data_IF_448886529999
#
_entry.id   IF_448886529999
#
_cell.length_a   1.000
_cell.length_b   1.000
_cell.length_c   1.000
_cell.angle_alpha   90.00
_cell.angle_beta   90.00
_cell.angle_gamma   90.00
#
_symmetry.space_group_name_H-M   'P 1'
#
loop_
_entity.id
_entity.type
_entity.pdbx_description
1 polymer ?
#
# COMPACT_ATOMS: atom_id res chain seq x y z
N UNK A 1 25.10 -18.93 -3.97
CA UNK A 1 23.75 -18.33 -3.49
C UNK A 1 23.10 -19.21 -1.96
N UNK A 2 23.40 -18.16 -1.21
CA UNK A 2 22.97 -18.47 0.66
C UNK A 2 22.16 -17.67 0.30
N UNK A 3 20.83 -17.34 0.33
CA UNK A 3 19.69 -16.65 0.82
C UNK A 3 19.91 -16.56 2.39
N UNK A 4 19.85 -15.03 2.55
CA UNK A 4 20.23 -14.66 3.98
C UNK A 4 18.98 -15.10 4.46
N UNK A 5 18.66 -15.64 5.56
CA UNK A 5 17.01 -15.56 6.35
C UNK A 5 16.52 -14.52 6.64
N UNK A 6 17.57 -13.15 6.88
CA UNK A 6 17.05 -12.15 7.08
C UNK A 6 16.38 -11.72 5.66
N UNK A 7 16.37 -12.23 4.86
CA UNK A 7 15.55 -11.26 3.40
C UNK A 7 13.96 -12.01 3.03
N UNK A 8 14.80 -13.37 3.32
CA UNK A 8 13.17 -14.73 3.66
C UNK A 8 12.22 -13.76 4.37
N UNK A 9 12.33 -13.27 6.03
CA UNK A 9 11.43 -12.57 6.41
C UNK A 9 11.37 -11.39 5.75
N UNK A 10 12.04 -10.46 5.33
CA UNK A 10 11.58 -9.32 5.20
C UNK A 10 10.70 -9.60 3.88
N UNK A 11 10.65 -10.54 2.97
CA UNK A 11 9.47 -10.64 1.81
C UNK A 11 7.97 -11.06 2.36
N UNK A 12 7.87 -12.03 3.63
CA UNK A 12 7.14 -12.37 4.25
C UNK A 12 6.16 -11.51 4.93
N UNK A 13 6.86 -10.43 5.55
CA UNK A 13 6.25 -9.68 6.38
C UNK A 13 5.57 -8.44 5.16
N UNK A 14 6.14 -7.76 4.06
CA UNK A 14 5.20 -6.94 3.38
C UNK A 14 4.13 -7.81 2.59
N UNK A 15 4.18 -8.80 2.59
CA UNK A 15 2.53 -9.66 2.26
C UNK A 15 1.71 -9.52 3.19
N UNK A 16 2.29 -9.58 4.24
CA UNK A 16 1.08 -9.54 5.71
C UNK A 16 0.93 -7.79 6.10
N UNK A 17 1.80 -7.14 5.56
CA UNK A 17 1.22 -5.54 5.91
C UNK A 17 1.09 -5.01 4.47
N UNK A 18 0.45 -5.85 3.90
CA UNK A 18 -0.14 -5.21 2.43
C UNK A 18 -1.49 -5.91 2.52
N UNK A 19 -2.18 -6.69 3.23
CA UNK A 19 -3.24 -7.67 3.07
C UNK A 19 -4.15 -6.24 2.59
N UNK A 20 -5.35 -6.57 1.83
CA UNK A 20 -6.26 -5.53 0.80
C UNK A 20 -7.47 -5.72 2.71
N UNK A 21 -7.84 -4.80 2.76
CA UNK A 21 -8.72 -4.92 3.93
C UNK A 21 -9.98 -4.46 3.61
N UNK A 22 -10.92 -5.35 3.95
CA UNK A 22 -12.13 -4.38 3.64
C UNK A 22 -12.81 -3.05 3.76
N UNK A 23 -12.97 -2.64 2.22
CA UNK A 23 -13.62 -1.41 2.76
C UNK A 23 -14.60 -0.84 1.75
N UNK A 24 -15.56 0.76 2.22
CA UNK A 24 -16.77 0.36 1.30
C UNK A 24 -16.71 1.83 1.27
N UNK A 25 -17.30 2.68 0.33
CA UNK A 25 -16.98 4.09 0.04
C UNK A 25 -17.99 4.36 1.49
N UNK A 26 -17.16 5.80 2.04
CA UNK A 26 -17.25 6.45 2.88
C UNK A 26 -19.22 7.23 2.69
N UNK A 27 -20.13 7.18 3.76
CA UNK A 27 -21.29 8.23 3.81
C UNK A 27 -21.04 9.46 4.03
N UNK A 28 -22.07 10.24 3.33
CA UNK A 28 -22.07 12.03 3.81
C UNK A 28 -21.77 12.30 5.08
N UNK A 29 -20.97 13.35 5.10
CA UNK A 29 -20.65 13.79 6.94
C UNK A 29 -21.83 14.01 7.78
N UNK A 30 -22.21 14.01 8.77
CA UNK A 30 -23.36 14.11 9.27
C UNK A 30 -24.74 13.34 9.05
N UNK A 31 -24.78 12.84 8.42
CA UNK A 31 -25.98 11.81 7.97
C UNK A 31 -26.63 12.66 7.15
N UNK A 32 -26.66 13.49 6.14
CA UNK A 32 -26.91 14.73 5.28
C UNK A 32 -27.55 13.62 3.76
N UNK A 33 -28.56 13.93 3.37
CA UNK A 33 -29.04 12.88 2.16
C UNK A 33 -28.24 12.92 0.93
N UNK A 34 -28.01 12.03 -0.02
CA UNK A 34 -26.77 12.20 -1.47
C UNK A 34 -27.04 13.52 -1.94
N UNK A 35 -28.32 13.78 -2.17
CA UNK A 35 -28.86 15.15 -2.97
C UNK A 35 -27.83 16.16 -2.74
N UNK A 36 -26.68 16.51 -2.00
CA UNK A 36 -25.96 17.34 -1.91
C UNK A 36 -24.62 17.18 -3.15
N UNK A 37 -24.68 15.90 -3.83
CA UNK A 37 -23.46 15.54 -4.32
C UNK A 37 -24.38 14.82 -5.61
N UNK A 38 -25.48 14.24 -5.74
CA UNK A 38 -26.45 13.72 -7.30
C UNK A 38 -27.11 14.79 -7.36
N UNK A 39 -27.70 15.69 -6.68
CA UNK A 39 -29.30 16.22 -7.11
C UNK A 39 -30.17 15.83 -6.54
N UNK A 40 -31.47 15.90 -7.31
CA UNK A 40 -32.84 15.11 -6.58
C UNK A 40 -32.32 13.84 -6.63
N UNK A 41 -32.14 12.86 -5.21
CA UNK A 41 -32.23 11.69 -5.04
C UNK A 41 -33.75 11.15 -5.13
N UNK A 42 -34.77 11.45 -6.33
CA UNK A 42 -36.31 10.71 -5.77
C UNK A 42 -36.10 9.19 -5.53
N UNK A 43 -36.39 8.44 -6.52
CA UNK A 43 -36.34 6.75 -6.09
C UNK A 43 -34.92 6.40 -5.81
N UNK A 44 -34.10 7.12 -5.94
CA UNK A 44 -32.50 6.46 -6.47
C UNK A 44 -32.05 6.02 -5.21
N UNK A 45 -31.56 4.62 -5.09
CA UNK A 45 -30.85 3.96 -4.02
C UNK A 45 -28.95 4.10 -4.47
N UNK A 46 -28.62 4.36 -3.37
CA UNK A 46 -26.95 4.77 -3.28
C UNK A 46 -26.92 3.06 -3.18
N UNK A 47 -25.82 2.56 -3.89
CA UNK A 47 -25.12 1.26 -3.09
C UNK A 47 -23.85 1.74 -3.40
N UNK A 48 -23.13 1.48 -2.01
CA UNK A 48 -21.91 1.78 -1.47
C UNK A 48 -20.82 0.43 -1.80
N UNK A 49 -20.46 0.30 -2.94
CA UNK A 49 -19.23 -1.15 -2.98
C UNK A 49 -17.54 -0.81 -2.68
N UNK A 50 -17.23 -1.62 -2.96
CA UNK A 50 -15.76 -0.59 -2.68
C UNK A 50 -14.73 -0.46 -3.03
N UNK A 51 -15.43 0.73 -4.54
CA UNK A 51 -14.52 1.71 -5.07
C UNK A 51 -15.50 2.92 -5.87
N UNK A 52 -16.73 2.18 -5.70
CA UNK A 52 -17.90 2.95 -6.24
C UNK A 52 -18.74 3.16 -6.00
N UNK A 53 -19.52 4.33 -5.99
CA UNK A 53 -21.33 4.95 -5.89
C UNK A 53 -21.97 4.63 -6.91
N UNK A 54 -22.60 3.44 -6.91
CA UNK A 54 -24.10 2.64 -8.04
C UNK A 54 -25.15 3.41 -7.64
N UNK A 55 -26.08 4.24 -9.13
CA UNK A 55 -27.25 4.76 -8.47
C UNK A 55 -28.07 3.98 -9.05
N UNK A 56 -29.06 3.40 -8.67
CA UNK A 56 -30.12 2.50 -9.06
C UNK A 56 -30.98 2.84 -8.63
N UNK A 57 -32.01 2.86 -10.08
CA UNK A 57 -33.71 3.73 -10.25
C UNK A 57 -34.35 2.53 -10.68
N UNK A 58 -35.38 2.01 -10.29
CA UNK A 58 -35.99 0.48 -10.17
C UNK A 58 -35.36 -0.37 -10.40
N UNK A 59 -34.16 -0.66 -9.71
CA UNK A 59 -33.10 -2.00 -9.88
C UNK A 59 -32.35 -1.77 -11.34
N UNK A 60 -32.80 -0.88 -11.90
CA UNK A 60 -31.33 0.22 -13.27
C UNK A 60 -30.46 0.49 -12.58
N UNK A 61 -28.80 0.13 -13.40
CA UNK A 61 -28.02 0.87 -13.02
C UNK A 61 -27.95 2.45 -13.83
N UNK A 62 -28.44 3.66 -13.22
CA UNK A 62 -28.51 4.91 -14.04
C UNK A 62 -27.06 5.34 -14.44
N UNK A 63 -26.28 5.47 -13.35
CA UNK A 63 -24.61 5.92 -13.60
C UNK A 63 -24.25 5.29 -12.16
N UNK A 64 -22.61 5.92 -12.30
CA UNK A 64 -21.24 4.95 -11.37
C UNK A 64 -20.49 6.28 -11.15
N UNK A 65 -20.31 6.52 -9.93
CA UNK A 65 -19.39 7.41 -9.54
C UNK A 65 -18.66 7.38 -8.88
N UNK A 66 -17.49 7.95 -8.06
CA UNK A 66 -15.89 7.48 -7.89
C UNK A 66 -16.40 7.86 -5.80
N UNK A 67 -16.17 7.27 -5.10
CA UNK A 67 -16.14 7.86 -3.88
C UNK A 67 -16.04 9.39 -3.83
N UNK A 68 -16.96 9.91 -2.91
CA UNK A 68 -16.53 11.51 -2.83
C UNK A 68 -16.05 11.69 -1.36
N UNK A 69 -16.83 10.96 -0.80
CA UNK A 69 -16.58 11.28 0.72
C UNK A 69 -15.01 10.47 1.38
N UNK A 70 -14.66 9.60 0.35
CA UNK A 70 -13.54 8.57 1.14
C UNK A 70 -14.02 7.72 1.16
N UNK A 71 -13.02 6.55 1.61
CA UNK A 71 -13.47 5.17 1.91
C UNK A 71 -12.97 4.77 3.53
N UNK A 72 -14.58 4.22 4.35
CA UNK A 72 -14.43 3.67 5.14
C UNK A 72 -14.16 1.72 5.23
N UNK A 73 -13.70 2.06 6.16
CA UNK A 73 -13.02 0.60 6.88
C UNK A 73 -13.83 -0.20 8.20
N UNK A 74 -13.83 -1.18 7.73
CA UNK A 74 -14.66 -2.44 9.04
C UNK A 74 -13.62 -2.40 9.84
N UNK A 75 -12.12 -2.63 9.68
CA UNK A 75 -11.13 -2.84 10.68
C UNK A 75 -10.80 -1.45 11.15
N UNK A 76 -10.08 -1.12 12.22
CA UNK A 76 -9.12 -0.48 12.86
C UNK A 76 -8.64 0.03 11.43
N UNK A 77 -7.68 1.69 11.47
CA UNK A 77 -7.39 1.98 10.32
C UNK A 77 -6.11 1.62 10.62
N UNK A 78 -5.52 1.30 12.15
CA UNK A 78 -4.16 0.84 12.20
C UNK A 78 -3.97 -0.36 11.76
N UNK A 79 -4.16 -1.29 10.88
CA UNK A 79 -4.22 -2.88 10.69
C UNK A 79 -3.39 -2.96 9.59
N UNK A 80 -3.37 -2.30 8.71
CA UNK A 80 -2.36 -2.19 7.42
C UNK A 80 -1.96 -0.68 6.64
N UNK A 81 -0.40 -0.82 6.45
CA UNK A 81 -0.36 0.34 5.97
C UNK A 81 -0.97 1.04 5.12
N UNK A 82 -2.24 0.16 3.78
CA UNK A 82 -2.98 0.39 3.04
C UNK A 82 -3.88 1.38 3.68
N UNK A 83 -4.33 0.78 5.39
CA UNK A 83 -5.58 1.50 5.38
C UNK A 83 -5.00 3.05 6.23
N UNK A 84 -3.68 2.85 6.82
CA UNK A 84 -2.62 4.34 7.07
C UNK A 84 -3.12 5.18 5.95
N UNK A 85 -2.34 5.29 4.84
CA UNK A 85 -2.22 5.82 4.10
C UNK A 85 -3.18 6.16 2.88
N UNK A 86 -4.45 5.56 3.11
CA UNK A 86 -5.80 5.46 2.29
C UNK A 86 -5.08 5.29 0.69
N UNK A 87 -4.24 4.58 0.48
CA UNK A 87 -4.30 3.52 -1.16
C UNK A 87 -5.12 2.59 -1.28
N UNK A 88 -5.82 2.92 -1.68
CA UNK A 88 -7.83 2.11 -2.00
C UNK A 88 -8.21 2.79 -3.59
N UNK A 89 -8.51 1.62 -4.15
CA UNK A 89 -8.84 2.44 -5.39
C UNK A 89 -8.09 3.19 -7.02
N UNK A 90 -7.82 4.08 -6.23
CA UNK A 90 -7.12 5.26 -7.40
C UNK A 90 -5.49 4.69 -7.10
N UNK A 91 -5.41 4.48 -5.98
CA UNK A 91 -3.82 3.98 -5.32
C UNK A 91 -3.57 2.50 -5.65
N UNK A 92 -4.19 1.75 -5.87
CA UNK A 92 -4.19 0.74 -5.82
C UNK A 92 -2.82 0.02 -6.73
N UNK A 93 -2.51 0.16 -7.62
CA UNK A 93 -1.21 0.45 -8.24
C UNK A 93 0.23 0.63 -7.73
N UNK A 94 -0.24 1.79 -6.59
CA UNK A 94 0.85 2.45 -5.56
C UNK A 94 1.49 0.87 -5.07
N UNK A 95 0.22 0.30 -4.07
CA UNK A 95 0.94 -0.90 -3.57
C UNK A 95 1.56 -2.25 -4.91
N UNK A 96 1.02 -2.24 -5.69
CA UNK A 96 1.53 -2.76 -6.78
C UNK A 96 2.89 -2.70 -7.22
N UNK A 97 3.14 -1.55 -7.55
CA UNK A 97 4.14 -0.75 -7.76
C UNK A 97 5.11 -0.92 -6.58
N UNK A 98 4.81 -0.75 -5.34
CA UNK A 98 5.78 -1.28 -4.41
C UNK A 98 6.66 -2.38 -4.31
N UNK A 99 6.02 -3.90 -4.45
CA UNK A 99 6.22 -4.94 -4.81
C UNK A 99 6.97 -5.06 -5.68
N UNK A 100 6.98 -4.18 -6.70
CA UNK A 100 7.84 -4.10 -8.13
C UNK A 100 9.24 -3.55 -7.70
N UNK A 101 9.30 -2.27 -7.24
CA UNK A 101 10.15 -1.63 -6.45
C UNK A 101 11.02 -2.73 -5.86
N UNK A 102 10.75 -3.25 -4.92
CA UNK A 102 11.44 -4.49 -3.64
C UNK A 102 12.08 -5.50 -4.68
N UNK A 103 11.64 -5.84 -5.63
CA UNK A 103 11.86 -6.75 -6.48
C UNK A 103 13.48 -6.37 -7.31
N UNK A 104 13.18 -4.78 -7.81
CA UNK A 104 13.94 -4.06 -8.55
C UNK A 104 15.35 -3.81 -7.43
N UNK A 105 15.18 -3.02 -6.48
CA UNK A 105 16.02 -2.85 -5.31
C UNK A 105 16.95 -4.30 -4.57
N UNK A 106 16.38 -5.45 -4.77
CA UNK A 106 16.85 -6.83 -4.39
C UNK A 106 17.82 -6.95 -5.94
N UNK A 107 17.58 -6.96 -6.76
CA UNK A 107 18.34 -6.87 -8.39
C UNK A 107 19.68 -6.03 -8.04
N UNK A 108 19.21 -4.72 -7.72
CA UNK A 108 20.42 -4.06 -7.95
C UNK A 108 21.71 -4.29 -6.61
N UNK A 109 21.07 -4.40 -5.64
CA UNK A 109 22.03 -4.97 -4.11
C UNK A 109 22.46 -6.14 -4.85
N UNK A 110 21.65 -7.19 -4.81
CA UNK A 110 22.65 -8.46 -5.63
C UNK A 110 23.52 -8.27 -6.37
N UNK A 111 23.75 -7.21 -7.78
CA UNK A 111 24.67 -7.22 -8.70
C UNK A 111 25.99 -6.45 -7.97
N UNK A 112 25.53 -5.12 -7.14
CA UNK A 112 26.31 -4.72 -6.17
C UNK A 112 27.04 -5.62 -5.18
N UNK A 113 26.73 -6.31 -4.68
CA UNK A 113 27.25 -7.52 -3.26
C UNK A 113 27.81 -8.37 -4.26
N UNK A 114 27.39 -8.99 -5.30
CA UNK A 114 28.51 -9.55 -6.11
C UNK A 114 29.40 -9.31 -6.77
N UNK A 115 30.01 -8.10 -6.98
CA UNK A 115 30.57 -7.45 -7.80
C UNK A 115 31.38 -7.18 -6.37
N UNK A 116 31.26 -6.28 -5.60
CA UNK A 116 32.01 -6.19 -3.83
C UNK A 116 32.82 -7.59 -3.61
N UNK A 117 31.90 -8.07 -3.27
CA UNK A 117 32.11 -9.60 -2.86
C UNK A 117 33.92 -9.84 -3.67
N UNK A 118 33.49 -10.17 -4.48
CA UNK A 118 35.17 -10.53 -5.27
C UNK A 118 36.35 -9.58 -4.97
N UNK A 119 35.72 -8.21 -4.82
CA UNK A 119 37.22 -7.45 -4.33
C UNK A 119 37.37 -7.47 -2.86
N UNK A 120 35.94 -7.21 -2.05
CA UNK A 120 36.53 -7.02 -0.08
C UNK A 120 36.79 -8.53 0.86
N UNK A 121 36.50 -9.22 0.19
CA UNK A 121 36.14 -10.79 0.94
C UNK A 121 34.83 -11.03 1.30
N UNK A 122 34.32 -11.99 1.53
CA UNK A 122 33.07 -12.47 2.00
C UNK A 122 32.86 -12.39 3.32
N UNK A 123 33.51 -12.27 4.18
CA UNK A 123 33.11 -11.67 5.56
C UNK A 123 33.14 -9.95 5.76
N UNK A 124 33.43 -9.10 5.21
CA UNK A 124 33.43 -7.57 5.12
C UNK A 124 31.86 -7.33 4.77
N UNK A 125 31.28 -7.84 3.55
CA UNK A 125 30.73 -8.08 2.61
C UNK A 125 29.19 -8.13 3.44
N UNK A 126 28.86 -8.98 4.14
CA UNK A 126 28.02 -10.08 5.01
C UNK A 126 27.80 -8.76 6.33
N UNK A 127 28.97 -8.27 7.21
CA UNK A 127 29.05 -7.09 8.25
C UNK A 127 28.36 -5.71 7.23
N UNK A 128 28.63 -5.72 6.63
CA UNK A 128 28.59 -4.14 5.95
C UNK A 128 26.72 -4.33 5.07
N UNK A 129 26.42 -5.49 4.74
CA UNK A 129 24.90 -5.48 4.35
C UNK A 129 24.37 -5.53 5.58
N UNK A 130 24.67 -6.65 6.53
CA UNK A 130 23.66 -6.42 8.07
C UNK A 130 23.33 -5.04 8.43
N UNK A 131 24.57 -3.95 8.42
CA UNK A 131 24.66 -2.57 8.45
C UNK A 131 23.83 -2.41 7.72
N UNK A 132 24.13 -1.87 7.39
CA UNK A 132 22.86 -1.29 5.96
C UNK A 132 21.72 -1.64 5.82
N UNK A 133 21.05 -2.55 6.30
CA UNK A 133 20.23 -3.27 6.66
C UNK A 133 19.12 -2.51 8.00
N UNK A 134 19.83 -2.73 8.87
CA UNK A 134 19.69 -2.54 10.45
C UNK A 134 19.20 -0.14 10.12
N UNK A 135 20.40 0.59 9.47
CA UNK A 135 20.56 1.72 9.15
C UNK A 135 18.68 1.96 8.70
N UNK A 136 18.29 1.66 7.79
CA UNK A 136 17.59 1.50 6.85
C UNK A 136 16.50 0.95 7.57
N UNK A 137 16.60 -0.11 8.09
CA UNK A 137 15.40 -0.24 8.86
C UNK A 137 14.99 0.48 10.42
N UNK A 138 15.96 1.22 10.39
CA UNK A 138 15.58 2.19 11.70
C UNK A 138 14.87 3.24 11.28
N UNK A 139 15.78 4.12 9.91
CA UNK A 139 15.19 5.25 9.03
C UNK A 139 13.35 4.94 9.20
N UNK A 140 13.44 3.60 8.40
CA UNK A 140 11.90 3.25 8.26
C UNK A 140 11.13 3.13 9.33
N UNK A 141 10.99 3.01 10.44
CA UNK A 141 10.85 2.56 11.78
C UNK A 141 10.06 4.59 12.09
N UNK A 142 10.99 5.47 12.03
CA UNK A 142 10.91 7.24 12.00
C UNK A 142 9.86 7.93 10.64
N UNK A 143 9.62 7.31 9.51
CA UNK A 143 9.06 8.11 8.60
C UNK A 143 8.14 8.40 8.69
N UNK A 144 7.24 9.70 8.55
CA UNK A 144 5.37 9.85 8.44
C UNK A 144 5.39 10.00 6.87
N UNK A 145 6.50 9.51 5.96
CA UNK A 145 5.63 10.28 4.61
C UNK A 145 5.30 8.38 3.73
N UNK A 146 4.38 8.72 3.21
CA UNK A 146 4.62 7.06 2.47
C UNK A 146 5.23 7.15 1.74
N UNK A 147 5.53 8.28 0.70
CA UNK A 147 6.99 7.94 -0.27
C UNK A 147 7.73 8.25 -0.10
N UNK A 148 8.52 8.20 1.85
CA UNK A 148 9.80 7.93 1.62
C UNK A 148 9.92 6.56 2.16
N UNK A 149 8.73 6.02 2.44
CA UNK A 149 8.83 4.72 3.02
C UNK A 149 8.70 3.57 2.09
N UNK A 150 8.31 4.12 0.54
CA UNK A 150 8.24 3.48 -0.54
C UNK A 150 9.67 3.63 -1.02
N UNK A 151 10.86 5.05 -1.18
CA UNK A 151 11.89 4.95 -1.64
C UNK A 151 12.91 3.98 -0.49
N UNK A 152 12.13 4.32 0.60
CA UNK A 152 13.87 3.02 1.59
C UNK A 152 13.12 1.92 1.58
N UNK A 153 12.18 1.43 0.95
CA UNK A 153 11.71 -0.38 0.81
C UNK A 153 12.42 -0.75 -0.49
N UNK A 154 13.23 0.42 -1.56
CA UNK A 154 13.54 -0.11 -2.60
C UNK A 154 15.43 -0.03 -2.20
N UNK A 155 15.31 0.35 -1.36
CA UNK A 155 17.01 0.79 -0.28
C UNK A 155 17.26 -0.95 0.13
N UNK A 156 16.52 -1.07 0.89
CA UNK A 156 16.65 -2.28 1.66
C UNK A 156 16.99 -3.78 0.86
#
# INVERSE_FOLDING_TARGET
>A
MLATPATAFQLLSNVFTAKAVPHRCAGPPHGSNWTEVFGDTGNLTVVQEECRLVLIDNSTVLDTAPCVYGNEYRLPQNTSFVSQFHLVCALDWVARLSQTMLFLGQGIGAYLTSYFSDRFGRKTIIVASNFGLLVCGLIVAFAPDPIIFMIFKVLI
#
